data_IF_115837837890
#
_entry.id   IF_115837837890
#
_cell.length_a   1.000
_cell.length_b   1.000
_cell.length_c   1.000
_cell.angle_alpha   90.00
_cell.angle_beta   90.00
_cell.angle_gamma   90.00
#
_symmetry.space_group_name_H-M   'P 1'
#
loop_
_entity.id
_entity.type
_entity.pdbx_description
1 polymer ?
#
# COMPACT_ATOMS: atom_id res chain seq x y z
N UNK A 1 40.38 -22.74 -42.36
CA UNK A 1 39.59 -23.54 -41.82
C UNK A 1 38.31 -23.01 -40.77
N UNK A 2 37.26 -23.20 -41.42
CA UNK A 2 36.27 -22.73 -41.16
C UNK A 2 34.89 -22.81 -39.95
N UNK A 3 35.27 -22.96 -38.92
CA UNK A 3 34.87 -23.81 -37.84
C UNK A 3 32.94 -23.10 -37.45
N UNK A 4 32.02 -24.18 -38.57
CA UNK A 4 30.91 -24.36 -38.39
C UNK A 4 30.33 -24.56 -37.17
N UNK A 5 29.86 -23.61 -36.22
CA UNK A 5 29.37 -23.61 -34.13
C UNK A 5 28.17 -24.79 -34.90
N UNK A 6 27.86 -26.15 -33.98
CA UNK A 6 27.24 -26.80 -34.22
C UNK A 6 26.34 -26.52 -33.06
N UNK A 7 24.89 -26.36 -33.98
CA UNK A 7 24.07 -25.56 -33.20
C UNK A 7 23.45 -26.69 -31.87
N UNK A 8 24.06 -26.15 -30.51
CA UNK A 8 23.61 -26.82 -29.39
C UNK A 8 22.08 -27.09 -28.71
N UNK A 9 21.83 -27.91 -29.06
CA UNK A 9 20.12 -27.92 -28.39
C UNK A 9 20.01 -28.32 -26.74
N UNK A 10 21.20 -28.14 -26.29
CA UNK A 10 21.70 -28.25 -25.05
C UNK A 10 21.75 -26.94 -24.73
N UNK A 11 22.28 -25.93 -25.42
CA UNK A 11 22.73 -24.44 -24.71
C UNK A 11 21.19 -23.60 -24.83
N UNK A 12 20.61 -24.32 -25.63
CA UNK A 12 19.00 -23.86 -26.22
C UNK A 12 18.27 -23.79 -24.96
N UNK A 13 18.46 -24.88 -24.30
CA UNK A 13 18.01 -25.44 -23.19
C UNK A 13 18.51 -24.66 -21.91
N UNK A 14 19.48 -25.05 -21.73
CA UNK A 14 19.88 -24.19 -20.45
C UNK A 14 19.48 -22.95 -20.58
N UNK A 15 19.55 -22.23 -21.64
CA UNK A 15 18.96 -20.62 -21.62
C UNK A 15 17.73 -20.17 -21.44
N UNK A 16 17.02 -21.42 -21.91
CA UNK A 16 15.20 -21.17 -21.45
C UNK A 16 15.16 -21.67 -20.34
N UNK A 17 15.90 -22.46 -19.65
CA UNK A 17 15.64 -22.70 -17.96
C UNK A 17 16.14 -21.60 -17.72
N UNK A 18 17.23 -20.58 -17.61
CA UNK A 18 17.80 -18.88 -16.88
C UNK A 18 16.95 -18.21 -17.12
N UNK A 19 16.20 -18.10 -18.84
CA UNK A 19 15.14 -17.31 -18.56
C UNK A 19 13.80 -17.23 -17.59
N UNK A 20 13.87 -19.02 -17.56
CA UNK A 20 12.46 -19.14 -16.94
C UNK A 20 12.82 -18.80 -15.19
N UNK A 21 13.96 -19.16 -14.97
CA UNK A 21 14.30 -19.07 -13.50
C UNK A 21 14.22 -16.91 -13.19
N UNK A 22 14.85 -16.66 -14.60
CA UNK A 22 15.05 -15.23 -14.09
C UNK A 22 13.62 -14.82 -14.06
N UNK A 23 12.66 -14.85 -14.95
CA UNK A 23 11.20 -14.72 -14.89
C UNK A 23 10.34 -14.58 -13.70
N UNK A 24 10.78 -15.85 -13.18
CA UNK A 24 9.87 -16.07 -11.96
C UNK A 24 10.48 -15.61 -10.92
N UNK A 25 11.99 -15.10 -10.65
CA UNK A 25 12.85 -14.84 -9.59
C UNK A 25 11.87 -12.99 -10.13
N UNK A 26 11.81 -12.33 -11.54
CA UNK A 26 11.79 -11.14 -11.65
C UNK A 26 9.79 -10.79 -11.11
N UNK A 27 8.97 -12.02 -11.13
CA UNK A 27 7.96 -12.39 -10.81
C UNK A 27 7.63 -11.89 -9.08
N UNK A 28 8.52 -12.11 -8.60
CA UNK A 28 8.56 -12.49 -7.37
C UNK A 28 9.20 -11.18 -6.23
N UNK A 29 10.20 -10.31 -7.46
CA UNK A 29 10.59 -8.95 -7.04
C UNK A 29 10.04 -8.11 -7.48
N UNK A 30 9.13 -8.14 -8.43
CA UNK A 30 8.43 -6.69 -8.36
C UNK A 30 6.90 -6.73 -7.63
N UNK A 31 6.83 -7.58 -6.24
CA UNK A 31 5.98 -7.47 -5.61
C UNK A 31 6.19 -6.66 -4.33
N UNK A 32 7.57 -5.98 -4.14
CA UNK A 32 7.97 -5.55 -2.66
C UNK A 32 8.56 -3.91 -3.21
N UNK A 33 7.27 -3.32 -4.01
CA UNK A 33 7.37 -1.53 -3.64
C UNK A 33 7.65 -1.35 -2.21
N UNK A 34 8.81 -0.76 -2.10
CA UNK A 34 8.75 -0.05 -0.79
C UNK A 34 8.10 1.23 -0.85
N UNK A 35 7.07 1.39 -0.63
CA UNK A 35 6.57 2.19 -0.76
C UNK A 35 7.10 3.51 0.32
N UNK A 36 7.84 4.69 0.55
CA UNK A 36 7.77 5.61 0.85
C UNK A 36 6.63 6.05 1.69
N UNK A 37 6.33 5.67 2.76
CA UNK A 37 4.71 6.44 3.34
C UNK A 37 5.32 7.37 4.08
N UNK A 38 4.13 8.36 3.36
CA UNK A 38 4.38 9.55 3.97
C UNK A 38 3.05 10.31 4.17
N UNK A 39 2.11 9.42 4.56
CA UNK A 39 0.49 9.49 5.27
C UNK A 39 0.30 8.58 6.20
N UNK A 40 0.08 8.85 7.76
CA UNK A 40 -0.35 8.64 8.74
C UNK A 40 -1.41 8.83 9.53
N UNK A 41 -2.79 7.96 9.25
CA UNK A 41 -3.54 8.02 10.10
C UNK A 41 -3.72 7.15 11.02
N UNK A 42 -3.96 7.74 12.57
CA UNK A 42 -4.23 7.24 13.52
C UNK A 42 -5.70 7.61 14.52
N UNK A 43 -6.13 6.33 14.52
CA UNK A 43 -7.59 6.02 15.33
C UNK A 43 -7.58 5.74 16.47
N UNK A 44 -8.86 5.90 17.39
CA UNK A 44 -9.21 4.33 18.57
C UNK A 44 -9.35 3.91 17.89
N UNK A 45 -9.50 2.51 18.62
CA UNK A 45 -9.61 1.10 18.40
C UNK A 45 -11.13 0.83 18.04
N UNK A 46 -11.79 1.50 18.52
CA UNK A 46 -13.10 1.62 18.07
C UNK A 46 -13.30 2.01 16.46
N UNK A 47 -12.45 2.71 16.09
CA UNK A 47 -12.41 2.65 14.14
C UNK A 47 -11.60 1.68 13.53
N UNK A 48 -11.01 0.82 13.77
CA UNK A 48 -10.76 -0.21 13.01
C UNK A 48 -11.78 -0.82 12.32
N UNK A 49 -11.06 -1.20 10.69
CA UNK A 49 -11.69 -1.71 10.14
C UNK A 49 -12.64 -0.19 9.52
N UNK A 50 -12.28 0.93 9.59
CA UNK A 50 -12.77 2.10 8.74
C UNK A 50 -11.89 2.26 7.47
N UNK A 51 -12.97 2.55 6.70
CA UNK A 51 -12.23 2.49 5.14
C UNK A 51 -12.10 4.27 5.05
N UNK A 52 -10.29 3.90 4.43
CA UNK A 52 -9.97 5.41 4.40
C UNK A 52 -9.98 5.44 2.45
N UNK A 53 -10.22 6.45 2.03
CA UNK A 53 -10.87 7.02 0.69
C UNK A 53 -9.47 8.21 0.70
N UNK A 54 -9.12 8.53 -0.51
CA UNK A 54 -8.11 9.74 -1.07
C UNK A 54 -8.61 10.03 -2.05
N UNK A 55 -9.17 11.64 -2.55
CA UNK A 55 -9.83 11.80 -3.80
C UNK A 55 -11.11 10.78 -4.69
N UNK A 56 -12.07 10.15 -3.24
CA UNK A 56 -12.99 9.63 -3.92
C UNK A 56 -12.53 8.19 -4.33
N UNK A 57 -11.23 7.96 -4.25
CA UNK A 57 -10.75 6.59 -4.01
C UNK A 57 -10.12 5.59 -2.98
N UNK A 58 -10.91 4.48 -3.02
CA UNK A 58 -10.74 3.69 -1.75
C UNK A 58 -8.90 3.24 -2.00
N UNK A 59 -8.24 3.96 -0.94
CA UNK A 59 -6.54 3.25 -1.22
C UNK A 59 -6.31 2.38 0.45
N UNK A 60 -7.15 1.86 1.55
CA UNK A 60 -7.28 0.86 2.31
C UNK A 60 -8.58 1.12 3.55
N UNK A 61 -8.03 0.64 4.44
CA UNK A 61 -8.45 0.31 5.33
C UNK A 61 -7.78 0.41 7.27
N UNK A 62 -8.27 1.44 7.79
CA UNK A 62 -7.58 1.16 9.12
C UNK A 62 -7.53 -0.39 9.73
N UNK A 63 -6.09 -0.55 10.30
CA UNK A 63 -5.72 -1.91 10.82
C UNK A 63 -5.49 -1.07 11.92
N UNK A 64 -5.71 -2.98 12.83
CA UNK A 64 -4.99 -2.69 14.70
C UNK A 64 -3.24 -2.49 14.66
N UNK A 65 -3.48 -0.95 15.21
CA UNK A 65 -1.57 -1.26 15.25
C UNK A 65 -1.03 -2.24 16.74
N UNK A 66 -0.07 -3.07 16.21
CA UNK A 66 0.36 -4.13 16.33
C UNK A 66 1.77 -3.55 17.73
N UNK A 67 2.12 -1.91 17.12
CA UNK A 67 2.91 -0.99 18.46
C UNK A 67 2.66 -1.61 19.75
N UNK A 68 3.80 -1.81 20.57
CA UNK A 68 3.71 -1.68 21.88
C UNK A 68 3.32 0.01 22.78
N UNK A 69 1.94 0.23 22.61
CA UNK A 69 1.15 1.48 22.80
C UNK A 69 -0.20 1.36 23.30
N UNK A 70 -0.74 2.52 23.22
CA UNK A 70 -2.21 2.39 23.59
C UNK A 70 -3.08 1.91 22.73
N UNK A 71 -3.94 1.10 22.25
CA UNK A 71 -4.50 0.11 21.43
C UNK A 71 -5.10 1.41 20.45
N UNK A 72 -4.77 1.42 19.40
CA UNK A 72 -5.65 2.11 18.35
C UNK A 72 -5.33 1.86 16.96
N UNK A 73 -6.47 2.47 15.95
CA UNK A 73 -6.05 2.03 14.64
C UNK A 73 -4.90 2.51 14.01
N UNK A 74 -4.46 2.19 12.99
CA UNK A 74 -3.33 2.81 11.99
C UNK A 74 -3.20 2.84 10.95
N UNK A 75 -3.63 3.71 9.56
CA UNK A 75 -3.51 3.60 8.26
C UNK A 75 -2.35 4.05 8.12
N UNK A 76 -1.21 3.38 7.21
CA UNK A 76 -0.09 4.08 6.43
C UNK A 76 -0.23 3.49 4.94
N UNK A 77 -0.09 4.95 4.29
CA UNK A 77 0.14 5.15 2.96
C UNK A 77 1.06 6.06 2.42
N UNK A 78 0.75 6.11 1.06
CA UNK A 78 1.44 6.95 0.24
C UNK A 78 0.44 7.51 -0.86
N UNK A 79 0.78 9.44 -0.56
CA UNK A 79 -0.03 10.32 -1.41
C UNK A 79 0.96 11.35 -1.60
N UNK A 80 0.73 11.35 -3.45
CA UNK A 80 1.90 13.05 -4.02
C UNK A 80 1.58 13.79 -3.49
N UNK A 81 2.87 14.81 -3.42
CA UNK A 81 2.79 16.45 -3.26
C UNK A 81 1.26 16.95 -4.18
N UNK A 82 0.80 18.02 -2.92
CA UNK A 82 -0.62 18.88 -3.53
C UNK A 82 -1.53 18.46 -2.47
N UNK A 83 -2.75 18.77 -2.79
CA UNK A 83 -4.21 19.13 -2.21
C UNK A 83 -4.58 17.58 -2.38
N UNK A 84 -4.78 17.03 -1.10
CA UNK A 84 -5.94 15.65 -1.40
C UNK A 84 -7.27 15.91 -0.25
N UNK A 85 -8.01 15.25 -0.64
CA UNK A 85 -9.33 15.36 0.17
C UNK A 85 -9.15 13.89 0.64
N UNK A 86 -9.11 13.58 2.17
CA UNK A 86 -8.90 12.34 3.01
C UNK A 86 -10.38 11.97 3.54
N UNK A 87 -10.81 11.01 3.41
CA UNK A 87 -12.26 10.65 3.86
C UNK A 87 -12.12 9.67 4.22
N UNK A 88 -12.48 9.06 6.14
CA UNK A 88 -12.53 7.92 6.46
C UNK A 88 -14.54 7.82 6.96
N UNK A 89 -14.46 6.52 6.31
CA UNK A 89 -16.25 5.77 6.60
C UNK A 89 -15.82 5.16 7.29
N UNK A 90 -16.77 4.80 8.05
CA UNK A 90 -17.34 3.38 8.84
C UNK A 90 -18.83 3.45 8.73
N UNK A 91 -19.29 1.72 8.65
CA UNK A 91 -20.78 1.48 8.68
C UNK A 91 -21.25 1.80 10.21
N UNK A 92 -22.19 2.85 10.54
CA UNK A 92 -22.34 3.27 11.96
C UNK A 92 -22.15 4.34 12.09
N UNK A 93 -21.22 4.80 11.59
CA UNK A 93 -20.74 5.93 11.97
C UNK A 93 -20.61 7.44 11.13
N UNK A 94 -20.50 8.85 11.51
CA UNK A 94 -20.09 9.67 10.76
C UNK A 94 -19.21 9.44 9.74
N UNK A 95 -19.60 10.06 8.62
CA UNK A 95 -18.19 9.94 7.75
C UNK A 95 -17.23 10.92 7.96
N UNK A 96 -15.68 10.91 8.52
CA UNK A 96 -14.71 12.44 8.25
C UNK A 96 -14.53 12.70 7.14
N UNK A 97 -14.61 13.75 7.06
CA UNK A 97 -13.60 14.12 5.49
C UNK A 97 -12.69 15.59 5.88
N UNK A 98 -11.82 15.42 5.32
CA UNK A 98 -10.42 16.44 5.67
C UNK A 98 -10.05 16.53 4.08
N UNK A 99 -9.28 18.18 3.86
CA UNK A 99 -9.22 17.93 3.09
C UNK A 99 -7.26 18.44 3.39
N UNK A 100 -6.22 17.95 3.11
CA UNK A 100 -5.02 18.34 3.39
C UNK A 100 -4.13 18.49 2.13
N UNK A 101 -2.95 19.04 2.60
CA UNK A 101 -2.23 19.60 1.65
C UNK A 101 -1.08 18.59 2.06
N UNK A 102 -0.68 17.78 0.89
CA UNK A 102 0.58 16.93 1.46
C UNK A 102 2.21 17.99 0.52
N UNK A 103 3.13 18.60 1.40
CA UNK A 103 4.28 18.84 0.93
C UNK A 103 5.36 18.06 1.75
N UNK A 104 4.92 17.66 2.59
CA UNK A 104 5.69 16.53 3.48
C UNK A 104 5.33 15.44 4.00
N UNK A 105 5.52 14.52 5.26
CA UNK A 105 5.19 14.01 5.77
C UNK A 105 3.84 14.02 6.42
N UNK A 106 2.72 13.84 6.58
CA UNK A 106 1.69 14.27 7.24
C UNK A 106 0.69 13.27 7.97
N UNK A 107 0.76 13.38 9.63
CA UNK A 107 0.01 12.47 10.82
C UNK A 107 -1.86 13.12 10.71
N UNK A 108 -2.58 12.34 10.29
CA UNK A 108 -3.85 12.51 10.92
C UNK A 108 -4.10 11.82 12.03
N UNK A 109 -4.52 12.35 12.85
CA UNK A 109 -5.84 12.08 13.73
C UNK A 109 -7.20 12.42 13.49
N UNK A 110 -7.79 10.62 13.58
CA UNK A 110 -9.43 10.59 13.36
C UNK A 110 -9.96 10.05 14.03
N UNK A 111 -11.39 10.62 14.38
CA UNK A 111 -11.91 10.10 16.17
C UNK A 111 -13.69 10.19 15.40
N UNK A 112 -13.96 9.13 14.80
CA UNK A 112 -15.34 8.54 14.06
C UNK A 112 -16.36 9.08 15.29
N UNK A 113 -17.66 9.72 14.86
CA UNK A 113 -18.47 9.86 15.82
C UNK A 113 -19.36 8.81 15.56
N UNK A 114 -19.80 7.86 16.26
CA UNK A 114 -21.13 6.82 16.07
C UNK A 114 -22.18 7.90 16.07
N UNK A 115 -22.95 7.18 14.85
CA UNK A 115 -24.59 8.03 14.57
C UNK A 115 -25.49 7.06 15.56
N UNK A 116 -25.47 8.23 16.64
CA UNK A 116 -26.97 7.57 17.70
C UNK A 116 -27.83 7.64 16.79
N UNK A 117 -28.83 6.73 17.39
CA UNK A 117 -30.01 6.70 16.75
C UNK A 117 -30.78 6.25 18.20
#
# INVERSE_FOLDING_TARGET
MSVQPKESKAARLWIAVLIGVLFVLFLETQGKQTRTLNFVVNSDGDDVGAEVLVDNQRVGAIETSTADGPGGGVFLGYLPRGKHRVEVRKDGFKPYSKEIDMQQEQYLGVDLERLNN
#
